data_IF_878639561964
#
_entry.id   IF_878639561964
#
_cell.length_a   1.000
_cell.length_b   1.000
_cell.length_c   1.000
_cell.angle_alpha   90.00
_cell.angle_beta   90.00
_cell.angle_gamma   90.00
#
_symmetry.space_group_name_H-M   'P 1'
#
loop_
_entity.id
_entity.type
_entity.pdbx_description
1 polymer ?
#
# COMPACT_ATOMS: atom_id res chain seq x y z
N UNK A 1 4.79 -29.14 14.41
CA UNK A 1 4.54 -28.69 13.12
C UNK A 1 3.24 -28.34 12.91
N UNK A 2 3.01 -27.12 12.82
CA UNK A 2 1.86 -26.41 12.81
C UNK A 2 0.91 -26.36 11.27
N UNK A 3 -0.40 -27.50 11.70
CA UNK A 3 -0.92 -27.09 10.57
C UNK A 3 -1.33 -25.94 9.75
N UNK A 4 -0.80 -25.47 8.74
CA UNK A 4 -0.86 -24.81 7.61
C UNK A 4 -2.48 -25.24 7.18
N UNK A 5 -2.99 -24.40 7.94
CA UNK A 5 -4.93 -24.36 7.19
C UNK A 5 -4.33 -23.90 5.65
N UNK A 6 -4.93 -24.84 4.99
CA UNK A 6 -4.48 -24.58 3.45
C UNK A 6 -5.47 -23.68 2.85
N UNK A 7 -5.44 -22.22 2.97
CA UNK A 7 -6.40 -21.43 2.35
C UNK A 7 -6.82 -21.29 1.01
N UNK A 8 -7.89 -21.38 0.75
CA UNK A 8 -8.59 -22.00 -0.71
C UNK A 8 -7.94 -20.94 -1.64
N UNK A 9 -7.87 -20.82 -3.13
CA UNK A 9 -7.20 -20.20 -3.84
C UNK A 9 -7.84 -18.26 -3.50
N UNK A 10 -9.34 -18.52 -3.46
CA UNK A 10 -9.95 -17.47 -3.64
C UNK A 10 -9.34 -16.09 -2.39
N UNK A 11 -9.71 -17.01 -1.18
CA UNK A 11 -9.06 -16.81 0.12
C UNK A 11 -7.59 -16.20 -0.08
N UNK A 12 -6.69 -16.69 -0.75
CA UNK A 12 -5.39 -16.03 -0.91
C UNK A 12 -5.49 -14.71 -1.55
N UNK A 13 -6.48 -14.54 -2.86
CA UNK A 13 -6.34 -13.73 -3.60
C UNK A 13 -7.33 -12.31 -3.09
N UNK A 14 -8.07 -12.75 -2.05
CA UNK A 14 -8.89 -11.65 -0.90
C UNK A 14 -7.61 -11.13 -0.23
N UNK A 15 -6.81 -11.84 0.23
CA UNK A 15 -5.57 -11.33 1.50
C UNK A 15 -5.05 -10.57 1.04
N UNK A 16 -4.60 -10.87 -0.43
CA UNK A 16 -3.16 -10.42 -0.99
C UNK A 16 -4.01 -8.94 -1.57
N UNK A 17 -5.49 -8.68 -2.20
CA UNK A 17 -5.79 -7.93 -3.11
C UNK A 17 -6.13 -6.53 -1.81
N UNK A 18 -6.12 -7.30 -0.16
CA UNK A 18 -6.50 -6.61 0.95
C UNK A 18 -5.31 -6.00 1.16
N UNK A 19 -4.02 -6.24 0.68
CA UNK A 19 -2.82 -5.54 1.24
C UNK A 19 -2.31 -5.05 0.50
N UNK A 20 -2.75 -5.13 -1.36
CA UNK A 20 -2.19 -4.36 -2.22
C UNK A 20 -3.35 -3.21 -1.89
N UNK A 21 -4.48 -3.21 -1.21
CA UNK A 21 -5.53 -2.15 -1.18
C UNK A 21 -5.23 -0.89 0.06
N UNK A 22 -4.14 -1.07 1.22
CA UNK A 22 -3.17 -0.71 1.86
C UNK A 22 -2.16 -0.08 1.08
N UNK A 23 -1.55 -0.59 0.49
CA UNK A 23 -0.49 -0.47 -0.23
C UNK A 23 -0.55 0.96 -1.38
N UNK A 24 -1.72 1.05 -2.27
CA UNK A 24 -2.15 1.58 -3.30
C UNK A 24 -2.65 2.84 -1.86
N UNK A 25 -3.51 2.61 -1.31
CA UNK A 25 -4.09 3.78 0.24
C UNK A 25 -2.83 4.61 0.53
N UNK A 26 -1.74 3.80 0.67
CA UNK A 26 -0.64 4.91 1.22
C UNK A 26 0.39 5.28 0.09
N UNK A 27 0.39 5.20 -0.91
CA UNK A 27 1.04 5.56 -2.19
C UNK A 27 -0.09 6.80 -2.38
N UNK A 28 -0.85 6.96 -2.24
CA UNK A 28 -2.36 7.96 -2.41
C UNK A 28 -2.31 8.98 -1.32
N UNK A 29 -2.46 9.13 -0.30
CA UNK A 29 -2.04 9.38 1.26
C UNK A 29 -0.81 10.11 1.04
N UNK A 30 0.41 9.28 0.66
CA UNK A 30 1.60 10.38 0.50
C UNK A 30 1.40 11.26 -0.51
N UNK A 31 1.14 10.94 -2.05
CA UNK A 31 1.09 11.44 -2.71
C UNK A 31 0.24 13.13 -2.63
N UNK A 32 -1.07 12.75 -1.72
CA UNK A 32 -1.74 14.14 -1.62
C UNK A 32 -1.13 14.79 -0.52
N UNK A 33 -0.51 14.38 0.70
CA UNK A 33 0.79 14.90 1.80
C UNK A 33 1.38 15.67 0.77
N UNK A 34 2.49 15.63 -0.01
CA UNK A 34 3.91 16.21 -0.90
C UNK A 34 3.04 17.25 -1.69
N UNK A 35 1.75 16.72 -2.14
CA UNK A 35 1.21 18.16 -3.23
C UNK A 35 0.14 18.85 -2.84
N UNK A 36 -0.22 18.59 -1.55
CA UNK A 36 -0.82 19.73 -0.22
C UNK A 36 -0.41 20.73 -0.45
N UNK A 37 -0.70 22.15 -0.61
CA UNK A 37 -0.44 23.40 -0.26
C UNK A 37 0.22 23.34 0.90
N UNK A 38 1.39 23.79 1.14
CA UNK A 38 2.54 23.73 2.35
C UNK A 38 2.03 24.97 3.40
N UNK A 39 1.14 26.01 2.91
CA UNK A 39 1.01 26.95 3.80
C UNK A 39 -0.42 26.55 3.74
N UNK A 40 -1.15 26.94 5.45
CA UNK A 40 -2.47 26.63 5.84
C UNK A 40 -2.67 28.20 4.85
N UNK A 41 -4.21 28.18 4.33
CA UNK A 41 -5.08 29.12 3.72
C UNK A 41 -5.19 29.93 4.96
N UNK A 42 -4.24 30.61 5.60
CA UNK A 42 -4.82 31.94 6.47
C UNK A 42 -6.14 32.63 6.02
N UNK A 43 -7.41 31.98 5.94
CA UNK A 43 -8.54 32.89 6.11
C UNK A 43 -8.52 34.21 7.06
N UNK A 44 -7.87 35.44 6.51
CA UNK A 44 -7.50 36.41 7.06
C UNK A 44 -8.87 37.36 7.72
N UNK A 45 -9.94 36.72 7.50
CA UNK A 45 -11.55 37.42 7.44
C UNK A 45 -11.98 36.93 9.00
N UNK A 46 -11.25 36.27 9.95
CA UNK A 46 -11.34 35.99 11.20
C UNK A 46 -10.25 35.97 11.87
N UNK A 47 -9.99 37.06 12.30
CA UNK A 47 -8.98 37.28 13.77
C UNK A 47 -10.15 38.10 14.26
N UNK A 48 -10.67 36.81 15.57
CA UNK A 48 -10.99 37.05 16.75
C UNK A 48 -9.76 36.46 17.75
N UNK A 49 -9.38 37.12 18.15
CA UNK A 49 -8.55 37.42 19.32
C UNK A 49 -8.69 36.19 20.29
N UNK A 50 -8.88 34.76 20.01
CA UNK A 50 -8.75 34.22 21.45
C UNK A 50 -7.53 33.80 21.82
N UNK A 51 -7.39 33.82 23.47
CA UNK A 51 -6.02 33.55 24.43
C UNK A 51 -5.56 32.28 23.87
N UNK A 52 -4.14 32.31 23.11
CA UNK A 52 -3.78 30.90 22.83
C UNK A 52 -3.07 30.45 23.71
N UNK A 53 -3.63 29.34 24.56
CA UNK A 53 -2.94 28.25 24.80
C UNK A 53 -2.02 27.63 24.31
N UNK A 54 -1.07 27.19 24.17
CA UNK A 54 -0.15 26.74 24.24
C UNK A 54 -0.65 24.85 23.97
N UNK A 55 -1.94 24.26 23.76
CA UNK A 55 -2.38 23.34 23.33
C UNK A 55 -1.80 22.80 22.40
N UNK A 56 -1.93 21.08 22.34
CA UNK A 56 -2.12 19.97 21.74
C UNK A 56 -2.61 20.32 20.10
N UNK A 57 -3.31 21.52 19.90
CA UNK A 57 -3.64 21.87 18.48
C UNK A 57 -3.00 22.88 17.91
N UNK A 58 -1.16 23.45 18.20
CA UNK A 58 -0.66 24.64 17.83
C UNK A 58 -0.43 24.17 16.22
N UNK A 59 -0.26 25.25 15.64
CA UNK A 59 0.20 25.19 14.12
C UNK A 59 1.27 24.44 13.97
N UNK A 60 2.75 24.20 15.20
CA UNK A 60 4.01 23.11 15.33
C UNK A 60 3.18 22.02 15.75
N UNK A 61 2.23 21.39 16.08
CA UNK A 61 2.29 20.11 16.46
C UNK A 61 1.38 19.75 15.31
N UNK A 62 0.51 20.49 14.53
CA UNK A 62 -0.29 20.20 13.40
C UNK A 62 0.94 19.57 12.12
N UNK A 63 1.99 20.66 12.15
CA UNK A 63 3.10 20.57 11.20
C UNK A 63 4.13 19.06 11.38
N UNK A 64 4.33 19.00 12.97
CA UNK A 64 5.28 17.41 13.40
C UNK A 64 4.14 16.84 13.02
N UNK A 65 2.57 16.49 13.63
CA UNK A 65 2.09 15.44 12.95
C UNK A 65 2.10 14.78 11.71
N UNK A 66 1.95 15.85 10.69
CA UNK A 66 2.46 15.63 9.04
C UNK A 66 3.54 14.61 8.88
N UNK A 67 4.72 15.69 9.30
CA UNK A 67 5.90 14.88 9.41
C UNK A 67 6.25 13.60 9.48
N UNK A 68 5.47 13.27 10.82
CA UNK A 68 5.38 12.28 11.21
C UNK A 68 4.26 11.09 10.33
N UNK A 69 3.30 11.25 9.90
CA UNK A 69 2.72 10.59 9.45
C UNK A 69 3.31 10.05 7.69
N UNK A 70 3.73 11.36 7.48
CA UNK A 70 4.80 11.49 6.00
C UNK A 70 5.81 9.87 6.17
N UNK A 71 6.93 9.73 7.83
CA UNK A 71 7.18 9.35 7.48
C UNK A 71 6.75 7.83 8.11
N UNK A 72 6.11 7.77 8.58
CA UNK A 72 5.19 6.51 8.51
C UNK A 72 4.49 6.11 7.17
N UNK A 73 3.94 6.89 6.26
CA UNK A 73 3.69 6.49 5.01
C UNK A 73 4.78 5.66 4.34
N UNK A 74 5.86 6.55 4.33
CA UNK A 74 6.89 6.26 3.34
C UNK A 74 7.43 4.20 3.84
N UNK A 75 7.80 4.69 5.21
CA UNK A 75 8.39 2.89 5.60
C UNK A 75 7.27 1.80 5.16
N UNK A 76 5.78 2.29 5.39
CA UNK A 76 5.17 1.22 4.90
C UNK A 76 5.03 0.86 3.19
N UNK A 77 5.21 1.81 2.44
CA UNK A 77 5.44 1.67 0.78
C UNK A 77 6.76 1.11 0.99
N UNK A 78 7.79 1.50 1.49
CA UNK A 78 9.09 0.37 1.35
C UNK A 78 9.34 -0.78 2.14
N UNK A 79 8.24 -1.43 2.89
CA UNK A 79 8.38 -2.54 3.55
C UNK A 79 7.72 -3.34 2.13
N UNK A 80 6.44 -2.94 1.95
CA UNK A 80 5.66 -3.39 0.52
C UNK A 80 6.67 -3.56 -0.62
N UNK A 81 7.65 -2.59 -1.07
CA UNK A 81 8.70 -2.57 -2.05
C UNK A 81 9.56 -3.41 -1.79
N UNK A 82 9.95 -3.51 -0.82
CA UNK A 82 11.15 -4.92 -0.38
C UNK A 82 10.54 -6.56 -0.45
N UNK A 83 9.26 -6.45 0.33
CA UNK A 83 8.64 -7.80 -0.27
C UNK A 83 8.57 -7.94 -1.81
N UNK A 84 7.69 -7.16 -2.68
CA UNK A 84 7.39 -6.61 -4.09
C UNK A 84 9.05 -7.54 -4.45
N UNK A 85 10.32 -6.83 -4.15
CA UNK A 85 11.44 -6.75 -4.89
C UNK A 85 12.03 -8.28 -4.55
N UNK A 86 11.67 -9.22 -3.42
CA UNK A 86 12.15 -10.15 -2.85
C UNK A 86 11.18 -11.40 -3.61
N UNK A 87 10.39 -11.31 -4.50
CA UNK A 87 9.54 -12.07 -5.01
C UNK A 87 10.25 -12.80 -6.27
N UNK A 88 9.97 -14.01 -6.79
CA UNK A 88 10.51 -14.48 -7.93
C UNK A 88 9.91 -13.77 -9.23
N UNK A 89 11.28 -13.64 -10.22
CA UNK A 89 10.73 -12.76 -11.68
C UNK A 89 9.57 -13.14 -11.95
N UNK A 90 9.16 -14.51 -11.74
CA UNK A 90 7.88 -14.76 -12.47
C UNK A 90 6.49 -14.50 -11.71
N UNK A 91 6.67 -14.21 -10.32
CA UNK A 91 6.06 -13.64 -9.32
C UNK A 91 5.53 -12.13 -9.40
N UNK A 92 6.60 -11.25 -9.80
CA UNK A 92 6.71 -10.02 -10.10
C UNK A 92 6.39 -9.79 -11.58
N UNK A 93 5.76 -10.47 -12.06
CA UNK A 93 4.91 -10.50 -13.31
C UNK A 93 4.26 -10.06 -13.19
N UNK A 94 3.70 -11.27 -12.75
CA UNK A 94 1.74 -11.38 -11.79
C UNK A 94 1.76 -10.95 -11.13
N UNK A 95 2.12 -10.28 -9.98
CA UNK A 95 2.25 -9.35 -9.09
C UNK A 95 1.93 -8.08 -9.51
N UNK A 96 2.81 -7.48 -10.30
CA UNK A 96 2.65 -6.17 -11.04
C UNK A 96 1.50 -6.11 -11.95
N UNK A 97 0.88 -6.38 -12.67
CA UNK A 97 0.11 -6.89 -13.63
C UNK A 97 -1.12 -6.98 -12.87
N UNK A 98 -1.66 -7.70 -11.93
CA UNK A 98 -2.87 -8.41 -11.34
C UNK A 98 -3.13 -7.30 -9.95
N UNK A 99 -1.98 -6.87 -9.58
CA UNK A 99 -2.41 -5.79 -8.04
C UNK A 99 -1.85 -4.09 -8.09
N UNK A 100 -0.51 -4.36 -8.34
CA UNK A 100 0.19 -2.77 -8.95
C UNK A 100 -0.13 -1.89 -9.65
N UNK A 101 -0.03 -2.43 -11.43
CA UNK A 101 -0.76 -1.70 -12.22
C UNK A 101 -2.20 -1.75 -12.39
N UNK A 102 -2.65 -2.77 -12.05
CA UNK A 102 -3.85 -3.71 -12.89
C UNK A 102 -4.73 -3.61 -13.81
N UNK A 103 -4.03 -4.06 -14.42
CA UNK A 103 -3.98 -4.51 -16.21
C UNK A 103 -5.24 -5.52 -16.20
N UNK A 104 -5.75 -5.47 -17.47
CA UNK A 104 -7.56 -5.94 -17.69
C UNK A 104 -6.68 -7.13 -17.63
N UNK A 105 -8.24 -7.37 -17.89
CA UNK A 105 -8.11 -9.21 -16.81
C UNK A 105 -8.05 -10.16 -17.58
N UNK A 106 -7.36 -10.06 -18.93
CA UNK A 106 -6.75 -10.81 -20.22
C UNK A 106 -5.46 -10.32 -20.31
N UNK A 107 -4.57 -9.68 -20.00
CA UNK A 107 -3.09 -9.26 -20.23
C UNK A 107 -2.54 -10.71 -20.20
N UNK A 108 -2.76 -11.69 -19.62
CA UNK A 108 -2.11 -12.74 -19.52
C UNK A 108 -2.14 -13.53 -21.19
N UNK A 109 -2.83 -13.54 -21.90
CA UNK A 109 -3.56 -14.11 -22.77
C UNK A 109 -2.40 -14.01 -23.85
N UNK A 110 -2.43 -13.12 -23.98
CA UNK A 110 -0.27 -13.12 -25.05
C UNK A 110 1.00 -14.04 -24.65
N UNK A 111 1.03 -14.72 -23.22
CA UNK A 111 1.89 -15.08 -22.95
C UNK A 111 1.96 -16.38 -22.08
N UNK A 112 0.68 -16.77 -22.02
CA UNK A 112 0.31 -17.63 -20.80
C UNK A 112 -1.12 -18.47 -21.24
N UNK A 113 -1.00 -20.07 -21.64
CA UNK A 113 -2.28 -20.32 -21.66
C UNK A 113 -3.07 -20.47 -20.19
N UNK A 114 -4.19 -20.85 -20.33
CA UNK A 114 -4.91 -20.44 -18.92
C UNK A 114 -4.69 -21.61 -17.98
N UNK A 115 -4.39 -22.62 -18.28
CA UNK A 115 -3.71 -23.51 -17.09
C UNK A 115 -2.53 -23.06 -16.31
N UNK A 116 -1.16 -22.63 -17.09
CA UNK A 116 -0.22 -22.05 -16.76
C UNK A 116 -0.43 -20.57 -15.85
N UNK A 117 -1.39 -19.81 -16.30
CA UNK A 117 -1.60 -18.35 -15.78
C UNK A 117 -1.88 -18.86 -14.36
N UNK A 118 -3.21 -19.98 -13.86
CA UNK A 118 -4.14 -19.60 -13.14
C UNK A 118 -2.70 -20.25 -11.82
N UNK A 119 -1.69 -21.35 -12.13
CA UNK A 119 -0.72 -22.20 -11.64
C UNK A 119 0.42 -21.10 -10.99
N UNK A 120 0.63 -19.95 -11.86
CA UNK A 120 1.76 -19.08 -11.62
C UNK A 120 1.36 -17.99 -11.03
N UNK A 121 -0.13 -17.79 -10.70
CA UNK A 121 -0.91 -16.54 -9.89
C UNK A 121 -1.01 -17.82 -8.44
N UNK A 122 -1.31 -18.39 -8.62
CA UNK A 122 -1.85 -19.38 -7.15
C UNK A 122 -0.09 -19.50 -6.85
N UNK A 123 1.06 -19.60 -6.88
CA UNK A 123 2.54 -19.24 -6.67
C UNK A 123 2.77 -18.28 -5.90
N UNK A 124 2.25 -16.86 -6.90
CA UNK A 124 2.44 -15.62 -6.73
C UNK A 124 2.27 -15.43 -5.39
N UNK A 125 0.30 -15.37 -5.10
CA UNK A 125 -0.17 -15.41 -3.96
C UNK A 125 0.65 -16.30 -2.76
N UNK A 126 0.99 -17.46 -2.88
CA UNK A 126 1.34 -18.03 -2.11
C UNK A 126 2.96 -17.31 -1.48
N UNK A 127 3.51 -16.83 -2.56
CA UNK A 127 5.06 -16.42 -2.37
C UNK A 127 4.82 -14.97 -1.77
N UNK A 128 3.76 -14.26 -1.94
CA UNK A 128 3.47 -12.92 -1.25
C UNK A 128 3.16 -13.03 -0.07
N UNK A 129 1.66 -13.98 0.57
CA UNK A 129 1.66 -14.47 1.83
C UNK A 129 2.66 -15.14 2.56
N UNK A 130 3.79 -15.60 1.73
CA UNK A 130 5.14 -16.22 2.76
C UNK A 130 5.70 -15.49 3.54
N UNK A 131 5.95 -14.26 2.27
CA UNK A 131 6.97 -12.53 3.12
C UNK A 131 6.20 -12.14 3.50
N UNK A 132 4.84 -11.94 3.34
CA UNK A 132 4.32 -11.31 4.95
C UNK A 132 3.96 -11.65 6.06
N UNK A 133 3.85 -13.48 6.00
CA UNK A 133 3.84 -13.82 7.36
C UNK A 133 5.49 -14.19 8.73
N UNK A 134 6.18 -13.75 7.59
CA UNK A 134 7.76 -13.73 8.14
C UNK A 134 8.02 -12.44 8.64
N UNK A 135 7.44 -11.68 8.15
CA UNK A 135 7.36 -10.07 9.02
C UNK A 135 6.72 -9.70 10.12
#
# INVERSE_FOLDING_TARGET
>A
MKEKSKLTFKQKQDAVEKLFRQYHRAKLKLYCLENTSFYPEISTSLVKERKHTYGKNSIAARLNQRIDDKDDLKKLISAFEIVINALSPESQVIINNEFILKKDSDWWNEYYSRATYYRMKTRALEEILFYVNIS
#
